data_IF_783110952639
#
_entry.id   IF_783110952639
#
_cell.length_a   1.000
_cell.length_b   1.000
_cell.length_c   1.000
_cell.angle_alpha   90.00
_cell.angle_beta   90.00
_cell.angle_gamma   90.00
#
_symmetry.space_group_name_H-M   'P 1'
#
loop_
_entity.id
_entity.type
_entity.pdbx_description
1 polymer ?
#
# COMPACT_ATOMS: atom_id res chain seq x y z
N UNK A 1 -14.11 -5.84 15.52
CA UNK A 1 -12.93 -6.31 15.29
C UNK A 1 -12.56 -4.70 14.39
N UNK A 2 -11.24 -4.06 14.60
CA UNK A 2 -10.99 -2.91 13.99
C UNK A 2 -9.82 -3.42 12.81
N UNK A 3 -10.03 -2.95 11.65
CA UNK A 3 -8.94 -2.90 10.89
C UNK A 3 -8.71 -2.10 8.95
N UNK A 4 -7.91 -1.74 8.85
CA UNK A 4 -7.75 -0.61 7.83
C UNK A 4 -7.38 -1.08 6.58
N UNK A 5 -7.49 -0.19 5.46
CA UNK A 5 -6.92 -0.59 4.30
C UNK A 5 -5.59 0.78 3.98
N UNK A 6 -4.94 0.12 3.77
CA UNK A 6 -3.91 1.23 3.16
C UNK A 6 -3.52 0.56 1.49
N UNK A 7 -3.55 1.78 1.11
CA UNK A 7 -3.70 1.71 -0.32
C UNK A 7 -2.75 2.52 -1.15
N UNK A 8 -2.08 2.51 -1.90
CA UNK A 8 -1.29 3.45 -3.01
C UNK A 8 -2.11 4.10 -4.22
N UNK A 9 -2.07 5.33 -4.70
CA UNK A 9 -2.25 6.34 -5.80
C UNK A 9 -0.94 5.64 -6.77
N UNK A 10 -1.66 5.82 -8.15
CA UNK A 10 -0.97 6.14 -9.03
C UNK A 10 -1.52 6.10 -10.43
N UNK A 11 -1.32 7.07 -11.26
CA UNK A 11 -1.78 7.19 -12.49
C UNK A 11 -1.90 6.36 -13.38
N UNK A 12 -3.34 5.79 -12.95
CA UNK A 12 -3.61 4.74 -14.99
C UNK A 12 -3.31 5.64 -15.88
N UNK A 13 -1.91 5.15 -17.04
CA UNK A 13 -1.53 6.29 -18.41
C UNK A 13 -2.59 6.49 -19.29
N UNK A 14 -2.76 7.71 -19.34
CA UNK A 14 -3.51 7.86 -20.33
C UNK A 14 -4.11 7.11 -21.66
N UNK A 15 -4.17 5.96 -21.75
CA UNK A 15 -4.66 5.39 -22.96
C UNK A 15 -5.70 5.73 -23.60
N UNK A 16 -6.21 7.03 -24.05
CA UNK A 16 -7.33 7.40 -25.01
C UNK A 16 -9.05 6.41 -24.93
N UNK A 17 -9.04 6.20 -24.13
CA UNK A 17 -10.12 5.55 -24.01
C UNK A 17 -11.25 6.08 -22.61
N UNK A 18 -12.23 6.87 -23.17
CA UNK A 18 -13.48 7.08 -22.47
C UNK A 18 -13.41 6.71 -21.06
N UNK A 19 -13.97 7.34 -19.95
CA UNK A 19 -13.95 7.59 -19.01
C UNK A 19 -15.03 7.01 -18.60
N UNK A 20 -15.11 5.49 -18.54
CA UNK A 20 -16.49 4.38 -18.68
C UNK A 20 -16.09 3.99 -17.04
N UNK A 21 -15.33 4.33 -16.12
CA UNK A 21 -14.97 2.89 -15.20
C UNK A 21 -15.54 4.54 -14.02
N UNK A 22 -15.15 5.59 -13.92
CA UNK A 22 -15.63 6.82 -13.15
C UNK A 22 -17.00 6.75 -13.63
N UNK A 23 -17.48 6.82 -14.38
CA UNK A 23 -19.07 6.72 -14.80
C UNK A 23 -19.85 5.70 -14.23
N UNK A 24 -19.34 3.99 -14.12
CA UNK A 24 -19.96 2.89 -13.47
C UNK A 24 -19.85 3.42 -11.66
N UNK A 25 -18.43 3.80 -11.43
CA UNK A 25 -18.67 3.85 -10.17
C UNK A 25 -20.26 4.86 -9.05
N UNK A 26 -20.57 5.96 -10.01
CA UNK A 26 -21.64 6.66 -9.54
C UNK A 26 -22.72 5.48 -9.73
N UNK A 27 -23.12 4.53 -10.46
CA UNK A 27 -24.05 3.74 -10.77
C UNK A 27 -23.86 2.38 -9.50
N UNK A 28 -23.12 2.23 -8.99
CA UNK A 28 -23.24 1.51 -7.60
C UNK A 28 -22.87 2.08 -6.10
N UNK A 29 -22.84 3.08 -5.98
CA UNK A 29 -22.50 3.49 -4.77
C UNK A 29 -24.04 3.35 -3.91
N UNK A 30 -25.09 2.73 -4.09
CA UNK A 30 -26.29 2.68 -3.02
C UNK A 30 -26.03 1.22 -2.61
N UNK A 31 -24.78 0.38 -2.80
CA UNK A 31 -25.38 -0.88 -2.10
C UNK A 31 -23.88 -1.21 -1.17
N UNK A 32 -24.09 -1.13 0.00
CA UNK A 32 -22.60 -1.26 0.79
C UNK A 32 -22.31 -0.17 1.04
N UNK A 33 -22.10 1.07 2.23
CA UNK A 33 -21.37 1.13 2.78
C UNK A 33 -20.43 0.43 3.50
N UNK A 34 -19.19 0.07 3.28
CA UNK A 34 -18.27 -0.30 4.06
C UNK A 34 -17.35 0.57 5.05
N UNK A 35 -17.69 0.09 6.27
CA UNK A 35 -17.44 1.07 7.47
C UNK A 35 -15.78 0.48 7.65
N UNK A 36 -14.91 0.44 6.72
CA UNK A 36 -13.58 0.20 6.86
C UNK A 36 -12.75 1.31 6.54
N UNK A 37 -12.40 2.14 7.42
CA UNK A 37 -11.49 3.08 7.19
C UNK A 37 -10.55 3.04 5.87
N UNK A 38 -10.24 3.52 4.80
CA UNK A 38 -9.42 3.43 3.94
C UNK A 38 -8.11 4.86 3.75
N UNK A 39 -6.98 4.22 4.13
CA UNK A 39 -6.10 5.41 4.01
C UNK A 39 -4.80 5.45 2.70
N UNK A 40 -5.07 6.37 2.05
CA UNK A 40 -3.52 6.59 0.91
C UNK A 40 -2.11 7.15 2.02
N UNK A 41 -1.46 6.29 1.10
CA UNK A 41 0.08 6.12 2.07
C UNK A 41 0.79 6.28 1.27
N UNK A 42 2.01 7.15 0.75
CA UNK A 42 3.06 6.74 -0.41
C UNK A 42 4.22 6.31 -0.30
N UNK A 43 4.21 5.73 0.93
CA UNK A 43 5.32 4.73 1.36
C UNK A 43 4.72 3.31 0.52
N UNK A 44 3.71 2.85 0.25
CA UNK A 44 3.62 1.88 -0.06
C UNK A 44 2.97 1.73 -1.53
N UNK A 45 3.70 2.85 -2.37
CA UNK A 45 3.77 2.73 -4.09
C UNK A 45 4.62 1.55 -4.51
N UNK A 46 4.23 1.21 -5.91
CA UNK A 46 5.64 0.77 -6.76
C UNK A 46 6.75 1.43 -6.84
N UNK A 47 7.56 0.69 -6.77
CA UNK A 47 9.08 1.09 -7.83
C UNK A 47 8.64 2.13 -8.19
N UNK A 48 9.10 3.64 -7.93
CA UNK A 48 8.89 4.80 -7.98
C UNK A 48 9.94 4.87 -9.20
N UNK A 49 9.45 6.43 -10.38
CA UNK A 49 9.91 6.71 -11.36
C UNK A 49 10.91 6.42 -12.58
N UNK A 50 11.02 6.86 -13.75
CA UNK A 50 11.22 6.61 -15.16
C UNK A 50 9.44 6.43 -15.86
N UNK A 51 8.60 5.78 -15.38
CA UNK A 51 7.31 5.56 -15.79
C UNK A 51 6.53 5.99 -15.55
N UNK A 52 5.40 6.73 -16.18
CA UNK A 52 4.63 7.89 -15.94
C UNK A 52 3.37 7.39 -15.21
N UNK A 53 3.33 5.81 -15.42
CA UNK A 53 2.51 4.91 -14.48
C UNK A 53 2.53 5.15 -12.74
N UNK A 54 4.02 5.69 -12.75
CA UNK A 54 4.31 5.55 -11.35
C UNK A 54 4.43 6.90 -10.72
N UNK A 55 3.67 7.89 -11.72
CA UNK A 55 3.62 9.27 -11.36
C UNK A 55 2.03 9.45 -10.81
N UNK A 56 1.88 10.51 -9.69
CA UNK A 56 0.23 10.09 -8.63
C UNK A 56 -0.53 11.90 -9.32
N UNK A 57 -1.79 11.59 -9.27
CA UNK A 57 -2.43 12.84 -9.73
C UNK A 57 -2.52 13.93 -8.41
N UNK A 58 -2.26 14.85 -8.90
CA UNK A 58 -2.38 15.75 -7.06
C UNK A 58 -3.71 15.68 -6.15
N UNK A 59 -3.60 15.77 -4.71
CA UNK A 59 -4.29 16.00 -4.00
C UNK A 59 -5.26 16.10 -4.10
N UNK A 60 -5.61 17.31 -4.72
CA UNK A 60 -6.70 17.99 -4.44
C UNK A 60 -7.72 17.06 -5.83
N UNK A 61 -7.53 16.52 -6.73
CA UNK A 61 -7.90 15.73 -8.02
C UNK A 61 -8.17 14.31 -7.11
N UNK A 62 -6.95 14.01 -6.64
CA UNK A 62 -8.23 12.70 -5.31
C UNK A 62 -8.85 12.59 -4.28
N UNK A 63 -8.98 13.35 -3.73
CA UNK A 63 -10.11 13.67 -2.71
C UNK A 63 -11.27 14.07 -3.57
N UNK A 64 -11.50 15.00 -4.88
CA UNK A 64 -12.27 14.90 -5.52
C UNK A 64 -13.00 13.57 -5.86
N UNK A 65 -12.68 12.66 -6.48
CA UNK A 65 -12.45 11.85 -7.37
C UNK A 65 -13.21 10.51 -6.09
N UNK A 66 -12.24 10.60 -5.09
CA UNK A 66 -12.42 9.12 -4.24
C UNK A 66 -13.12 9.84 -2.80
N UNK A 67 -13.75 10.34 -2.38
CA UNK A 67 -14.42 11.36 -0.96
C UNK A 67 -14.48 10.52 -0.10
N UNK A 68 -14.25 8.90 0.12
CA UNK A 68 -14.67 8.12 1.22
C UNK A 68 -12.72 7.69 1.29
N UNK A 69 -11.81 7.90 0.82
CA UNK A 69 -10.63 7.91 0.89
C UNK A 69 -10.02 8.73 1.93
N UNK A 70 -9.01 8.87 3.06
CA UNK A 70 -8.05 9.74 3.95
C UNK A 70 -6.69 9.67 3.16
N UNK A 71 -6.83 11.12 2.74
CA UNK A 71 -5.43 11.28 1.99
C UNK A 71 -4.23 12.34 2.61
N UNK A 72 -4.90 12.35 4.34
CA UNK A 72 -4.44 12.94 5.43
C UNK A 72 -2.84 12.87 5.52
N UNK A 73 -2.11 11.35 4.78
CA UNK A 73 -0.70 11.06 4.98
C UNK A 73 -0.40 11.58 3.71
N UNK A 74 -0.77 12.07 2.88
CA UNK A 74 0.15 12.72 1.50
C UNK A 74 0.52 14.33 2.30
N UNK A 75 1.97 14.43 1.97
CA UNK A 75 2.47 16.01 2.58
C UNK A 75 2.47 17.33 1.32
N UNK A 76 2.61 16.51 0.27
CA UNK A 76 2.16 17.63 -0.96
C UNK A 76 1.10 17.49 -1.81
N UNK A 77 0.75 18.63 -2.25
CA UNK A 77 -0.30 18.11 -3.08
C UNK A 77 -0.28 17.91 -4.52
N UNK A 78 1.01 18.40 -5.44
CA UNK A 78 1.78 17.74 -6.23
C UNK A 78 2.43 16.60 -6.02
N UNK A 79 2.92 15.45 -7.25
CA UNK A 79 3.88 14.45 -6.96
C UNK A 79 5.24 14.46 -6.90
N UNK A 80 5.61 14.84 -5.33
CA UNK A 80 7.12 15.13 -5.31
C UNK A 80 7.80 13.82 -4.89
N UNK A 81 6.94 12.68 -4.83
CA UNK A 81 8.34 11.30 -4.92
C UNK A 81 8.59 11.08 -6.27
N UNK A 82 7.70 10.96 -7.48
CA UNK A 82 8.19 10.54 -8.76
C UNK A 82 9.33 11.43 -9.21
N UNK A 83 10.04 10.91 -10.07
CA UNK A 83 11.30 11.51 -10.59
C UNK A 83 11.26 10.95 -12.19
N UNK A 84 11.20 11.82 -13.36
CA UNK A 84 11.23 11.35 -14.28
C UNK A 84 12.34 10.80 -14.75
N UNK A 85 13.77 11.26 -14.04
CA UNK A 85 15.13 10.64 -14.90
C UNK A 85 15.44 9.78 -13.71
N UNK A 86 15.19 9.45 -12.85
CA UNK A 86 15.57 8.16 -12.02
C UNK A 86 14.65 7.23 -11.47
N UNK A 87 15.00 6.07 -11.58
CA UNK A 87 14.30 4.72 -11.21
C UNK A 87 14.84 4.15 -9.88
N UNK A 88 13.95 4.06 -9.16
CA UNK A 88 14.17 3.76 -7.39
C UNK A 88 14.61 2.13 -7.81
N UNK A 89 16.12 2.33 -6.74
CA UNK A 89 16.86 0.52 -6.76
C UNK A 89 16.19 -0.08 -5.71
N UNK A 90 16.21 -1.67 -6.42
CA UNK A 90 15.62 -2.36 -5.36
C UNK A 90 16.53 -2.25 -3.75
N UNK A 91 17.48 -1.75 -3.63
CA UNK A 91 17.96 -1.26 -2.01
C UNK A 91 17.11 -0.04 -1.55
N UNK A 92 17.03 0.98 -2.84
CA UNK A 92 15.55 2.04 -2.15
C UNK A 92 14.25 1.99 -1.73
N UNK A 93 13.60 0.64 -2.91
CA UNK A 93 12.18 0.18 -2.38
C UNK A 93 12.29 -0.95 -1.41
N UNK A 94 13.13 -1.77 -0.75
CA UNK A 94 13.72 -2.22 0.39
C UNK A 94 13.86 -1.41 1.56
N UNK A 95 14.42 -0.54 1.36
CA UNK A 95 14.79 0.52 2.53
C UNK A 95 13.23 1.18 3.37
N UNK A 96 12.42 1.51 2.15
CA UNK A 96 11.42 2.49 1.88
C UNK A 96 10.23 1.29 2.50
N UNK A 97 10.17 0.07 2.32
CA UNK A 97 9.51 -0.72 2.82
C UNK A 97 9.77 -1.46 4.03
N UNK A 98 11.13 -1.47 4.61
CA UNK A 98 11.11 -1.22 6.15
C UNK A 98 11.00 0.24 6.93
N UNK A 99 10.99 0.99 6.56
CA UNK A 99 10.30 2.18 7.11
C UNK A 99 8.89 2.51 6.98
N UNK A 100 8.10 1.87 6.12
CA UNK A 100 6.66 1.83 5.90
C UNK A 100 5.95 0.76 7.12
N UNK A 101 6.85 -0.35 7.18
CA UNK A 101 6.79 -1.45 7.98
C UNK A 101 6.59 -0.79 9.50
N UNK A 102 8.20 -0.46 9.85
CA UNK A 102 8.53 -0.03 11.18
C UNK A 102 6.95 1.37 11.49
N UNK A 103 6.77 2.40 10.73
CA UNK A 103 5.35 3.41 10.84
C UNK A 103 4.20 2.47 11.11
N UNK A 104 3.92 1.57 10.08
CA UNK A 104 2.90 1.02 10.28
C UNK A 104 2.35 0.16 11.71
N UNK A 105 3.24 0.01 12.14
CA UNK A 105 3.39 -0.66 13.55
C UNK A 105 3.57 -0.24 14.74
N UNK A 106 4.20 0.70 14.13
CA UNK A 106 4.29 2.30 15.49
C UNK A 106 2.36 2.80 15.94
N UNK A 107 2.88 3.14 17.09
CA UNK A 107 1.81 4.12 18.22
C UNK A 107 1.19 5.04 17.55
N UNK A 108 1.94 5.71 16.84
CA UNK A 108 1.82 7.32 16.20
C UNK A 108 0.93 6.82 14.67
N UNK A 109 1.32 5.96 14.42
CA UNK A 109 0.44 5.54 13.11
C UNK A 109 -0.94 4.99 12.98
N UNK A 110 -1.29 4.66 14.70
CA UNK A 110 -2.00 4.19 14.65
C UNK A 110 -3.37 4.88 15.04
N UNK A 111 -2.64 5.86 16.15
CA UNK A 111 -3.52 7.34 16.45
C UNK A 111 -3.80 8.03 15.58
N UNK A 112 -2.87 8.22 14.45
CA UNK A 112 -3.24 8.90 13.62
C UNK A 112 -4.29 8.70 12.39
N UNK A 113 -4.61 6.96 12.46
CA UNK A 113 -5.58 6.08 11.97
C UNK A 113 -7.03 6.02 12.62
N UNK A 114 -8.30 6.44 12.57
CA UNK A 114 -9.03 6.53 13.54
C UNK A 114 -9.77 5.08 14.16
N UNK A 115 -8.35 4.14 14.15
CA UNK A 115 -8.33 2.64 14.49
C UNK A 115 -8.18 2.80 16.36
N UNK A 116 -9.02 2.51 17.60
CA UNK A 116 -9.33 2.81 18.44
C UNK A 116 -8.41 2.38 19.73
N UNK A 117 -8.27 2.31 20.84
CA UNK A 117 -7.44 2.99 22.08
C UNK A 117 -6.40 1.40 21.91
N UNK A 118 -6.15 0.49 21.29
CA UNK A 118 -5.50 -0.02 21.46
C UNK A 118 -4.26 -0.53 20.24
N UNK A 119 -4.36 0.43 19.61
CA UNK A 119 -3.43 1.46 18.66
C UNK A 119 -2.69 0.42 17.75
N UNK A 120 -3.10 -0.96 17.24
CA UNK A 120 -3.05 -1.14 15.91
C UNK A 120 -4.00 -2.40 15.91
N UNK A 121 -4.44 -1.74 14.31
CA UNK A 121 -5.70 -2.50 13.48
C UNK A 121 -5.21 -4.08 13.95
N UNK A 122 -6.20 -4.91 14.32
CA UNK A 122 -6.25 -6.37 14.52
C UNK A 122 -5.44 -7.37 13.11
N UNK A 123 -6.02 -5.97 11.95
CA UNK A 123 -5.73 -6.53 10.82
C UNK A 123 -6.07 -5.32 9.64
N UNK A 124 -4.69 -5.70 9.26
CA UNK A 124 -4.09 -4.36 8.01
C UNK A 124 -4.21 -5.03 6.68
N UNK A 125 -4.87 -4.61 5.88
CA UNK A 125 -4.58 -4.90 4.45
C UNK A 125 -3.79 -4.03 3.71
N UNK A 126 -2.47 -4.54 2.63
CA UNK A 126 -2.03 -3.45 2.09
C UNK A 126 -2.08 -3.64 0.44
N UNK A 127 -2.84 -2.53 -0.15
CA UNK A 127 -3.09 -2.98 -1.63
C UNK A 127 -2.18 -2.20 -2.08
N UNK A 128 -1.15 -2.89 -3.29
CA UNK A 128 -0.16 -2.17 -3.53
C UNK A 128 0.20 -3.33 -4.91
N UNK A 129 1.31 -2.95 -5.47
CA UNK A 129 1.99 -3.51 -6.86
C UNK A 129 3.17 -4.73 -6.38
N UNK A 130 3.12 -5.51 -7.13
CA UNK A 130 4.31 -6.51 -6.65
C UNK A 130 5.89 -6.27 -6.68
N UNK A 131 6.17 -5.27 -6.87
CA UNK A 131 7.48 -5.02 -6.80
C UNK A 131 7.75 -4.40 -5.19
N UNK A 132 6.65 -3.84 -4.45
CA UNK A 132 6.53 -3.30 -3.20
C UNK A 132 6.00 -4.52 -2.06
N UNK A 133 5.24 -5.61 -2.96
CA UNK A 133 4.71 -6.17 -1.68
C UNK A 133 6.37 -7.55 -1.77
N UNK A 134 6.79 -7.62 -2.91
CA UNK A 134 8.34 -8.27 -2.73
C UNK A 134 8.84 -7.54 -1.61
N UNK A 135 9.10 -6.26 -1.90
CA UNK A 135 9.78 -5.54 -0.99
C UNK A 135 9.59 -5.89 0.63
N UNK A 136 8.22 -5.39 1.02
CA UNK A 136 8.36 -6.05 2.01
C UNK A 136 8.15 -7.42 2.87
N UNK A 137 8.11 -8.39 1.85
CA UNK A 137 8.79 -9.84 2.71
C UNK A 137 10.01 -9.93 2.42
N UNK A 138 11.03 -9.19 2.16
CA UNK A 138 12.36 -9.60 1.67
C UNK A 138 12.58 -8.88 3.35
N UNK A 139 11.67 -7.71 3.65
CA UNK A 139 11.87 -6.30 4.22
C UNK A 139 11.69 -7.55 6.04
N UNK A 140 10.91 -8.33 5.86
CA UNK A 140 10.46 -9.08 6.77
C UNK A 140 11.12 -10.57 7.53
N UNK A 141 12.11 -10.28 6.25
CA UNK A 141 13.62 -11.30 6.16
C UNK A 141 13.25 -12.86 5.43
N UNK A 142 12.01 -12.65 4.84
CA UNK A 142 11.63 -13.45 3.74
C UNK A 142 12.44 -13.48 2.64
N UNK A 143 11.98 -14.84 1.82
CA UNK A 143 13.21 -15.24 0.35
C UNK A 143 12.45 -14.38 -0.47
N UNK A 144 12.90 -14.70 -2.02
CA UNK A 144 12.30 -14.16 -3.08
C UNK A 144 10.56 -14.77 -3.50
N UNK A 145 9.78 -13.79 -3.32
CA UNK A 145 8.74 -14.31 -3.70
C UNK A 145 7.90 -13.48 -4.86
N UNK A 146 6.92 -14.04 -5.33
CA UNK A 146 6.45 -13.14 -6.91
C UNK A 146 4.78 -13.37 -6.72
N UNK A 147 4.21 -12.40 -6.44
CA UNK A 147 2.82 -12.28 -6.23
C UNK A 147 1.93 -12.87 -7.73
N UNK A 148 1.12 -12.46 -7.89
CA UNK A 148 0.19 -13.18 -9.08
C UNK A 148 -0.93 -11.91 -8.95
N UNK A 149 -1.30 -11.65 -9.91
CA UNK A 149 -2.33 -10.14 -9.75
C UNK A 149 -3.25 -10.83 -8.85
N UNK A 150 -3.78 -9.50 -8.52
CA UNK A 150 -5.11 -10.14 -7.05
C UNK A 150 -4.51 -10.76 -6.24
N UNK A 151 -3.43 -11.40 -6.21
CA UNK A 151 -2.93 -12.19 -5.08
C UNK A 151 -2.81 -11.60 -3.68
N UNK A 152 -3.62 -12.61 -2.85
CA UNK A 152 -3.53 -12.16 -1.24
C UNK A 152 -2.21 -12.85 -0.71
N UNK A 153 -0.98 -12.25 -0.02
CA UNK A 153 -0.59 -12.03 1.17
C UNK A 153 -0.55 -12.19 2.19
N UNK A 154 -0.91 -13.56 2.63
CA UNK A 154 -1.30 -13.17 4.42
C UNK A 154 0.44 -13.15 4.89
N UNK A 155 0.54 -11.50 5.99
CA UNK A 155 1.96 -11.95 6.66
C UNK A 155 1.15 -11.46 8.16
N UNK A 156 1.63 -12.67 8.72
CA UNK A 156 1.32 -11.98 10.05
C UNK A 156 2.75 -11.27 10.80
N UNK A 157 2.40 -10.28 11.85
CA UNK A 157 4.00 -9.83 12.26
C UNK A 157 3.91 -9.97 13.71
N UNK A 158 4.80 -10.47 14.14
CA UNK A 158 4.88 -10.75 15.87
C UNK A 158 5.79 -9.11 16.66
N UNK A 159 4.56 -8.71 17.20
CA UNK A 159 5.27 -8.00 18.18
C UNK A 159 5.86 -7.91 19.67
N UNK A 160 7.17 -7.67 19.53
CA UNK A 160 7.76 -8.05 20.97
C UNK A 160 7.71 -6.59 21.83
N UNK A 161 7.30 -6.81 22.57
CA UNK A 161 7.21 -5.81 23.85
C UNK A 161 8.24 -4.40 23.70
N UNK A 162 9.57 -4.83 23.41
CA UNK A 162 10.54 -3.60 23.15
C UNK A 162 11.44 -3.91 21.95
N UNK A 163 10.95 -4.54 21.07
CA UNK A 163 11.92 -4.75 19.75
C UNK A 163 10.44 -4.51 18.80
N UNK A 164 10.62 -3.55 18.15
CA UNK A 164 9.81 -3.26 16.75
C UNK A 164 10.49 -3.92 15.96
N UNK A 165 9.70 -5.15 15.32
CA UNK A 165 9.63 -6.01 14.16
C UNK A 165 10.64 -7.54 14.72
N UNK A 166 10.12 -8.22 15.09
CA UNK A 166 10.12 -9.81 15.36
C UNK A 166 9.97 -10.36 13.52
N UNK A 167 10.73 -11.15 13.20
CA UNK A 167 10.72 -11.83 11.57
C UNK A 167 9.42 -13.05 11.56
N UNK A 168 8.91 -12.92 10.54
CA UNK A 168 7.78 -13.92 10.38
C UNK A 168 7.96 -14.28 9.18
N UNK A 169 7.43 -15.83 9.44
CA UNK A 169 6.96 -17.12 8.22
C UNK A 169 6.64 -16.18 7.44
N UNK A 170 6.72 -16.70 5.63
CA UNK A 170 5.48 -16.76 4.87
C UNK A 170 4.96 -18.01 4.59
N UNK A 171 3.47 -17.74 4.52
CA UNK A 171 2.96 -18.83 4.34
C UNK A 171 2.84 -18.66 2.62
N UNK A 172 3.39 -19.64 1.89
CA UNK A 172 3.10 -19.42 0.14
C UNK A 172 4.20 -20.62 -0.27
N UNK A 173 2.99 -21.31 -1.11
CA UNK A 173 3.81 -22.54 -1.83
C UNK A 173 5.39 -22.75 -1.98
N UNK A 174 6.33 -23.83 -1.28
CA UNK A 174 7.24 -24.51 -1.60
C UNK A 174 7.01 -24.69 -3.34
N UNK A 175 7.73 -24.15 -3.59
CA UNK A 175 8.12 -24.50 -5.32
C UNK A 175 8.65 -25.65 -5.68
N UNK A 176 7.82 -26.66 -5.67
CA UNK A 176 8.56 -27.96 -6.36
C UNK A 176 9.63 -27.84 -7.13
N UNK A 177 10.59 -28.36 -6.72
CA UNK A 177 11.72 -28.69 -7.57
C UNK A 177 10.99 -29.92 -8.36
N UNK A 178 11.12 -29.42 -9.78
CA UNK A 178 10.76 -30.41 -10.53
C UNK A 178 12.50 -30.98 -11.38
N UNK A 179 13.07 -31.84 -11.32
CA UNK A 179 13.93 -32.59 -11.69
C UNK A 179 14.34 -32.04 -13.07
#
# INVERSE_FOLDING_TARGET
ETGFIVFQDSIESDGGGDYRAARHLKKHNKRNKMNVPMISDEYCRETMGVHTCDERHNVTYLQSTYPNIDFSMIETNDDTWWRKSYRETSSEIDERARKFLHRLFSRDYAASTAVGEDGVGKFVAVVSHSGFIQACVRALGGGAYYPANAEVVPLAVLRKKNDVVASLGVFGRSGGASV
#
